data_IF_686595150660
#
_entry.id   IF_686595150660
#
_cell.length_a   1.000
_cell.length_b   1.000
_cell.length_c   1.000
_cell.angle_alpha   90.00
_cell.angle_beta   90.00
_cell.angle_gamma   90.00
#
_symmetry.space_group_name_H-M   'P 1'
#
loop_
_entity.id
_entity.type
_entity.pdbx_description
1 polymer ?
#
# COMPACT_ATOMS: atom_id res chain seq x y z
N UNK A 1 8.12 -3.02 -11.57
CA UNK A 1 7.34 -3.40 -12.79
C UNK A 1 8.07 -2.12 -13.92
N UNK A 2 7.69 -0.73 -13.34
CA UNK A 2 8.11 0.51 -13.98
C UNK A 2 9.70 0.49 -14.17
N UNK A 3 10.27 0.54 -13.52
CA UNK A 3 11.91 0.51 -13.15
C UNK A 3 12.18 0.39 -15.30
N UNK A 4 12.99 1.06 -15.61
CA UNK A 4 13.47 0.76 -16.81
C UNK A 4 14.97 -0.03 -17.16
N UNK A 5 15.59 0.34 -15.68
CA UNK A 5 17.14 -0.57 -15.55
C UNK A 5 17.01 -2.00 -14.65
N UNK A 6 16.81 -2.81 -15.21
CA UNK A 6 17.24 -4.32 -14.57
C UNK A 6 18.64 -4.11 -13.78
N UNK A 7 18.41 -4.13 -12.82
CA UNK A 7 19.82 -4.52 -12.39
C UNK A 7 20.06 -5.89 -12.18
N UNK A 8 21.10 -6.79 -13.17
CA UNK A 8 20.68 -7.57 -13.29
C UNK A 8 21.18 -8.95 -12.49
N UNK A 9 21.95 -8.14 -11.05
CA UNK A 9 22.10 -9.21 -9.95
C UNK A 9 21.19 -8.98 -9.01
N UNK A 10 19.61 -8.13 -9.34
CA UNK A 10 18.79 -8.10 -8.25
C UNK A 10 17.55 -7.99 -8.67
N UNK A 11 17.12 -8.79 -10.15
CA UNK A 11 16.04 -8.68 -10.99
C UNK A 11 14.44 -8.36 -10.50
N UNK A 12 14.56 -8.49 -9.36
CA UNK A 12 13.01 -8.43 -8.78
C UNK A 12 13.10 -6.97 -7.81
N UNK A 13 14.21 -6.21 -7.70
CA UNK A 13 14.23 -4.53 -7.33
C UNK A 13 14.84 -3.48 -7.94
N UNK A 14 14.16 -2.24 -7.57
CA UNK A 14 14.13 -1.14 -8.42
C UNK A 14 15.54 -0.97 -8.25
N UNK A 15 16.00 -0.01 -8.89
CA UNK A 15 17.10 0.91 -9.18
C UNK A 15 17.21 1.98 -7.86
N UNK A 16 16.30 2.61 -8.07
CA UNK A 16 16.20 3.53 -7.15
C UNK A 16 16.77 4.86 -8.14
N UNK A 17 17.37 5.07 -8.68
CA UNK A 17 18.29 6.01 -9.50
C UNK A 17 17.59 6.16 -11.48
N UNK A 18 17.12 5.22 -11.90
CA UNK A 18 16.54 5.98 -13.18
C UNK A 18 15.29 6.91 -13.09
N UNK A 19 15.10 7.36 -14.80
CA UNK A 19 14.23 8.89 -14.41
C UNK A 19 12.84 7.89 -14.09
N UNK A 20 12.45 6.81 -14.26
CA UNK A 20 11.36 5.96 -13.97
C UNK A 20 11.02 6.22 -12.33
N UNK A 21 11.93 6.05 -11.51
CA UNK A 21 12.14 5.40 -10.34
C UNK A 21 12.24 6.62 -9.43
N UNK A 22 12.92 8.16 -9.94
CA UNK A 22 12.83 9.22 -9.72
C UNK A 22 11.52 9.50 -10.13
N UNK A 23 10.67 9.60 -11.07
CA UNK A 23 9.29 10.03 -11.08
C UNK A 23 8.26 9.46 -9.92
N UNK A 24 8.00 8.15 -10.31
CA UNK A 24 7.69 7.27 -8.55
C UNK A 24 7.99 7.65 -7.20
N UNK A 25 9.41 8.00 -6.87
CA UNK A 25 9.80 8.83 -6.08
C UNK A 25 8.78 9.91 -5.83
N UNK A 26 8.84 10.80 -6.73
CA UNK A 26 8.23 12.34 -6.24
C UNK A 26 6.45 11.85 -6.60
N UNK A 27 5.93 10.95 -6.94
CA UNK A 27 4.78 10.48 -7.19
C UNK A 27 3.97 10.76 -8.41
N UNK A 28 4.37 11.28 -9.46
CA UNK A 28 3.83 11.70 -10.31
C UNK A 28 4.51 10.65 -11.77
N UNK A 29 4.29 9.33 -11.36
CA UNK A 29 4.78 8.35 -12.65
C UNK A 29 4.07 8.75 -13.34
N UNK A 30 4.03 8.88 -15.18
CA UNK A 30 3.04 8.48 -15.97
C UNK A 30 1.80 7.66 -16.36
N UNK A 31 2.77 6.55 -16.03
CA UNK A 31 2.14 5.48 -16.11
C UNK A 31 1.82 3.94 -14.70
N UNK A 32 1.77 5.06 -14.20
CA UNK A 32 1.04 5.01 -12.93
C UNK A 32 -0.35 5.14 -12.37
N UNK A 33 -1.34 4.60 -11.81
CA UNK A 33 -2.47 5.22 -11.40
C UNK A 33 -2.73 4.76 -9.95
N UNK A 34 -3.09 5.30 -9.00
CA UNK A 34 -3.83 4.70 -7.86
C UNK A 34 -5.28 4.98 -8.03
N UNK A 35 -6.29 3.70 -7.34
CA UNK A 35 -7.74 3.85 -7.62
C UNK A 35 -8.13 3.54 -6.05
N UNK A 36 -8.46 5.05 -5.63
CA UNK A 36 -8.75 4.43 -4.28
C UNK A 36 -10.38 5.23 -4.03
N UNK A 37 -10.90 5.52 -2.66
CA UNK A 37 -11.97 6.34 -2.20
C UNK A 37 -11.86 7.65 -2.45
N UNK A 38 -12.67 8.52 -2.71
CA UNK A 38 -12.31 10.06 -3.08
C UNK A 38 -12.76 10.25 -2.07
N UNK A 39 -11.91 11.49 -1.33
CA UNK A 39 -12.04 11.98 0.06
C UNK A 39 -13.56 12.28 0.78
N UNK A 40 -14.55 12.39 0.04
CA UNK A 40 -15.69 12.19 0.30
C UNK A 40 -16.47 10.69 0.53
N UNK A 41 -15.66 9.84 0.22
CA UNK A 41 -16.55 8.67 -0.44
C UNK A 41 -15.97 7.33 0.68
N UNK A 42 -16.45 6.64 1.22
CA UNK A 42 -16.42 5.30 1.88
C UNK A 42 -16.09 4.20 0.79
N UNK A 43 -16.40 4.46 -0.20
CA UNK A 43 -16.88 3.27 -1.91
C UNK A 43 -15.52 4.05 -2.71
N UNK A 44 -15.30 3.08 -3.80
CA UNK A 44 -14.97 3.15 -5.02
C UNK A 44 -16.36 2.88 -5.81
N UNK A 45 -16.40 4.12 -6.85
CA UNK A 45 -17.36 4.21 -7.24
C UNK A 45 -17.20 3.74 -8.79
N UNK A 46 -17.83 3.73 -10.10
CA UNK A 46 -17.87 3.29 -11.35
C UNK A 46 -16.87 3.90 -12.29
N UNK A 47 -17.25 5.29 -11.71
CA UNK A 47 -16.40 6.35 -11.96
C UNK A 47 -14.79 6.45 -12.14
N UNK A 48 -14.43 6.05 -10.70
CA UNK A 48 -13.14 5.78 -10.64
C UNK A 48 -12.36 4.38 -11.42
N UNK A 49 -13.61 3.45 -11.85
CA UNK A 49 -13.08 2.71 -12.69
C UNK A 49 -13.06 2.38 -13.97
N UNK A 50 -13.62 3.48 -14.40
CA UNK A 50 -14.09 4.22 -15.77
C UNK A 50 -12.34 5.08 -15.97
N UNK A 51 -12.29 5.82 -15.18
CA UNK A 51 -10.66 6.34 -15.03
C UNK A 51 -9.81 5.62 -15.73
N UNK A 52 -10.12 4.37 -14.88
CA UNK A 52 -9.01 3.07 -14.36
C UNK A 52 -8.73 2.29 -16.24
N UNK A 53 -10.13 2.11 -16.71
CA UNK A 53 -10.19 1.89 -17.49
C UNK A 53 -9.27 2.76 -18.79
N UNK A 54 -10.14 3.83 -18.79
CA UNK A 54 -9.26 4.87 -20.05
C UNK A 54 -7.60 5.24 -19.62
N UNK A 55 -6.86 4.83 -18.28
CA UNK A 55 -5.79 5.26 -18.36
C UNK A 55 -5.15 3.89 -18.87
N UNK A 56 -5.50 2.46 -18.57
CA UNK A 56 -5.25 1.22 -19.42
C UNK A 56 -4.97 1.31 -21.08
N UNK A 57 -6.09 2.27 -21.47
CA UNK A 57 -6.17 2.03 -22.84
C UNK A 57 -4.98 2.95 -23.88
N UNK A 58 -4.50 3.34 -22.64
CA UNK A 58 -2.94 4.24 -23.05
C UNK A 58 -1.75 3.33 -23.58
N UNK A 59 -1.12 4.25 -24.43
CA UNK A 59 0.41 3.23 -24.46
C UNK A 59 1.12 3.94 -23.20
N UNK A 60 1.97 3.25 -22.68
CA UNK A 60 2.80 3.76 -21.68
C UNK A 60 3.76 4.44 -21.84
N UNK A 61 4.30 5.73 -21.40
CA UNK A 61 5.16 6.55 -21.84
C UNK A 61 6.22 6.25 -21.75
N UNK A 62 7.01 6.14 -20.53
CA UNK A 62 8.03 5.63 -19.85
C UNK A 62 8.17 4.28 -19.95
N UNK A 63 8.56 3.72 -18.84
CA UNK A 63 7.86 2.29 -18.72
C UNK A 63 7.21 1.15 -19.38
N UNK A 64 7.87 -0.04 -19.75
CA UNK A 64 7.57 -1.31 -20.54
C UNK A 64 5.74 -1.69 -20.07
N UNK A 65 5.63 -1.05 -18.91
CA UNK A 65 4.22 -1.21 -18.81
C UNK A 65 3.03 -0.55 -18.09
N UNK A 66 2.01 -0.52 -17.98
CA UNK A 66 1.63 0.51 -17.01
C UNK A 66 0.88 -0.55 -15.64
N UNK A 67 0.91 -0.03 -14.64
CA UNK A 67 0.24 -0.06 -13.84
C UNK A 67 -0.56 0.50 -12.34
N UNK A 68 -1.51 -0.01 -12.42
CA UNK A 68 -2.83 0.19 -11.56
C UNK A 68 -2.88 -0.44 -10.16
N UNK A 69 -2.55 0.10 -8.90
CA UNK A 69 -3.31 -0.09 -8.13
C UNK A 69 -4.49 0.66 -7.37
N UNK A 70 -5.35 -0.59 -6.87
CA UNK A 70 -6.43 -0.56 -6.81
C UNK A 70 -6.83 -0.93 -5.05
N UNK A 71 -7.04 -0.28 -4.25
CA UNK A 71 -6.85 -0.32 -2.80
C UNK A 71 -7.94 0.56 -1.71
N UNK A 72 -8.68 0.04 -1.02
CA UNK A 72 -8.80 -1.29 -0.79
C UNK A 72 -9.90 -1.96 -1.66
N UNK A 73 -9.83 -2.82 -2.87
CA UNK A 73 -10.45 -3.70 -3.50
C UNK A 73 -12.34 -4.10 -3.01
N UNK A 74 -12.31 -4.45 -1.67
CA UNK A 74 -13.24 -4.77 -0.42
C UNK A 74 -14.32 -4.02 -0.90
N UNK A 75 -13.90 -2.08 -0.99
CA UNK A 75 -14.98 -1.22 -0.88
C UNK A 75 -15.31 -1.01 -2.64
N UNK A 76 -14.91 -1.47 -3.39
CA UNK A 76 -15.88 -1.46 -4.64
C UNK A 76 -17.65 -1.60 -4.52
N UNK A 77 -17.95 -0.55 -4.93
CA UNK A 77 -19.42 -0.85 -5.14
C UNK A 77 -19.90 -2.10 -6.26
N UNK A 78 -20.90 -2.38 -6.08
CA UNK A 78 -21.64 -3.91 -7.32
C UNK A 78 -21.29 -2.94 -8.50
N UNK A 79 -21.53 -1.66 -8.59
CA UNK A 79 -21.49 -1.36 -10.60
C UNK A 79 -19.98 -0.88 -10.90
N UNK A 80 -19.33 -0.65 -9.99
CA UNK A 80 -17.72 -0.74 -10.23
C UNK A 80 -16.85 -2.03 -10.31
N UNK A 81 -17.80 -3.01 -9.31
CA UNK A 81 -16.66 -4.56 -9.16
C UNK A 81 -17.14 -4.80 -10.76
N UNK A 82 -18.51 -4.65 -11.65
CA UNK A 82 -18.99 -5.34 -12.48
C UNK A 82 -18.66 -4.82 -13.91
N UNK A 83 -17.79 -3.29 -13.52
CA UNK A 83 -17.28 -2.66 -14.83
C UNK A 83 -15.79 -3.28 -14.84
N UNK A 84 -14.89 -3.61 -13.52
CA UNK A 84 -13.70 -3.90 -13.53
C UNK A 84 -13.71 -5.66 -13.87
N UNK A 85 -14.58 -6.46 -14.51
CA UNK A 85 -14.13 -7.65 -14.64
C UNK A 85 -14.04 -7.67 -15.88
N UNK A 86 -14.65 -6.84 -16.93
CA UNK A 86 -13.96 -7.38 -18.06
C UNK A 86 -12.26 -7.11 -18.60
N UNK A 87 -12.38 -5.72 -17.47
CA UNK A 87 -10.36 -5.60 -17.47
C UNK A 87 -9.65 -6.65 -16.81
N UNK A 88 -10.55 -7.82 -16.09
CA UNK A 88 -9.54 -8.34 -14.95
C UNK A 88 -9.63 -9.56 -16.08
N UNK A 89 -10.62 -10.05 -16.85
CA UNK A 89 -10.80 -10.75 -17.93
C UNK A 89 -9.53 -10.42 -19.47
N UNK A 90 -9.42 -10.29 -20.07
CA UNK A 90 -8.39 -9.06 -21.16
C UNK A 90 -8.10 -7.73 -20.41
N UNK A 91 -6.97 -7.84 -20.24
CA UNK A 91 -6.27 -6.53 -19.32
C UNK A 91 -5.97 -5.88 -20.60
N UNK A 92 -5.54 -4.65 -21.28
CA UNK A 92 -5.28 -3.96 -22.26
C UNK A 92 -4.07 -3.84 -22.65
N UNK A 93 -3.27 -4.04 -23.43
CA UNK A 93 -1.75 -3.94 -23.36
C UNK A 93 -0.80 -4.77 -22.70
N UNK A 94 -0.11 -3.76 -22.24
CA UNK A 94 1.42 -4.76 -21.36
C UNK A 94 0.68 -3.85 -19.69
N UNK A 95 -0.36 -4.36 -19.20
CA UNK A 95 -0.75 -3.50 -17.84
C UNK A 95 -0.70 -4.74 -16.61
N UNK A 96 -0.50 -4.68 -15.46
CA UNK A 96 -0.61 -4.91 -14.36
C UNK A 96 -1.33 -4.10 -13.29
N UNK A 97 -2.67 -5.01 -12.84
CA UNK A 97 -3.72 -4.61 -11.62
C UNK A 97 -3.17 -5.44 -10.62
N UNK A 98 -3.12 -4.16 -9.86
CA UNK A 98 -2.34 -4.50 -8.25
C UNK A 98 -3.59 -4.63 -7.75
N UNK A 99 -4.44 -5.36 -6.99
CA UNK A 99 -5.48 -5.48 -6.18
C UNK A 99 -5.31 -5.49 -4.82
N UNK A 100 -5.49 -4.82 -3.69
CA UNK A 100 -5.22 -4.89 -2.63
C UNK A 100 -5.94 -4.84 -1.53
N UNK A 101 -5.49 -5.89 -0.27
CA UNK A 101 -7.10 -5.79 0.59
C UNK A 101 -6.84 -6.51 2.01
N UNK A 102 -7.12 -6.12 2.81
CA UNK A 102 -6.54 -6.42 4.10
C UNK A 102 -7.43 -7.30 4.73
N UNK A 103 -8.95 -7.56 3.78
CA UNK A 103 -9.85 -8.82 3.98
C UNK A 103 -10.28 -9.52 2.74
N UNK A 104 -9.54 -10.34 2.88
CA UNK A 104 -9.57 -11.86 1.47
C UNK A 104 -11.43 -11.69 1.44
N UNK A 105 -11.94 -11.97 2.65
CA UNK A 105 -13.02 -12.72 2.54
C UNK A 105 -14.26 -11.50 1.90
N UNK A 106 -13.62 -10.21 2.23
CA UNK A 106 -14.76 -9.14 1.36
C UNK A 106 -14.73 -8.70 0.20
N UNK A 107 -13.82 -9.48 -0.06
CA UNK A 107 -13.58 -9.47 -1.94
C UNK A 107 -14.77 -10.23 -2.40
N UNK A 108 -15.26 -9.53 -3.43
CA UNK A 108 -15.76 -10.68 -4.44
C UNK A 108 -15.67 -11.68 -5.06
N UNK A 109 -16.27 -12.88 -4.97
CA UNK A 109 -15.66 -14.53 -5.57
C UNK A 109 -15.20 -14.04 -7.23
N UNK A 110 -16.10 -12.79 -7.74
CA UNK A 110 -16.15 -13.07 -9.18
C UNK A 110 -14.49 -12.02 -9.27
N UNK A 111 -14.14 -11.08 -8.38
CA UNK A 111 -12.95 -10.21 -8.75
C UNK A 111 -12.08 -11.64 -8.21
N UNK A 112 -12.11 -12.01 -7.30
CA UNK A 112 -11.06 -13.28 -6.80
C UNK A 112 -10.62 -14.52 -7.77
N UNK A 113 -11.39 -14.81 -8.40
CA UNK A 113 -11.67 -16.00 -9.10
C UNK A 113 -10.68 -15.83 -10.52
N UNK A 114 -10.66 -14.39 -10.71
CA UNK A 114 -9.45 -13.87 -12.05
C UNK A 114 -8.42 -13.32 -11.93
N UNK A 115 -8.03 -12.78 -10.45
CA UNK A 115 -6.40 -12.57 -10.04
C UNK A 115 -5.57 -13.45 -9.48
N UNK A 116 -4.71 -13.36 -9.54
CA UNK A 116 -3.46 -14.62 -8.71
C UNK A 116 -3.57 -13.71 -7.85
N UNK A 117 -3.26 -14.72 -6.55
CA UNK A 117 -3.52 -14.19 -4.85
C UNK A 117 -1.88 -14.51 -4.61
N UNK A 118 -1.29 -12.94 -3.99
CA UNK A 118 -0.32 -13.24 -3.38
C UNK A 118 -0.68 -12.41 -2.18
N UNK A 119 0.21 -13.55 -1.19
CA UNK A 119 -0.05 -13.23 0.08
C UNK A 119 0.82 -12.65 0.95
N UNK A 120 1.49 -11.14 1.13
CA UNK A 120 2.24 -10.55 1.94
C UNK A 120 2.68 -11.37 3.06
N UNK A 121 3.54 -11.54 3.60
CA UNK A 121 3.51 -12.24 5.06
C UNK A 121 4.16 -11.08 5.68
N UNK A 122 3.26 -11.32 7.09
CA UNK A 122 3.98 -10.13 8.42
C UNK A 122 5.11 -10.61 8.75
N UNK A 123 6.03 -9.11 8.64
CA UNK A 123 7.45 -9.34 9.22
C UNK A 123 6.81 -10.09 10.86
N UNK A 124 7.91 -11.07 11.07
CA UNK A 124 8.66 -11.41 12.24
C UNK A 124 8.67 -10.20 13.11
N UNK A 125 8.81 -10.40 14.59
CA UNK A 125 8.87 -9.09 15.81
C UNK A 125 10.00 -8.62 15.99
N UNK A 126 11.06 -9.58 15.37
CA UNK A 126 12.91 -9.27 15.49
C UNK A 126 12.43 -8.18 13.93
N UNK A 127 12.23 -8.78 12.57
CA UNK A 127 12.36 -8.34 11.55
C UNK A 127 11.62 -6.92 11.63
N UNK A 128 10.81 -6.42 12.29
CA UNK A 128 9.99 -5.25 13.10
C UNK A 128 10.83 -4.65 13.40
N UNK A 129 11.48 -5.10 14.54
CA UNK A 129 12.70 -4.38 15.09
C UNK A 129 13.85 -3.64 14.28
N UNK A 130 13.96 -4.62 13.91
CA UNK A 130 15.56 -4.35 13.38
C UNK A 130 15.51 -3.31 12.42
N UNK A 131 14.11 -3.16 11.83
CA UNK A 131 13.22 -2.36 10.60
C UNK A 131 13.45 -1.01 11.35
N UNK A 132 12.70 -0.69 12.03
CA UNK A 132 12.89 0.15 13.19
C UNK A 132 14.12 0.65 13.51
N UNK A 133 15.00 -0.03 13.67
CA UNK A 133 15.85 0.76 14.36
C UNK A 133 16.92 1.27 13.04
N UNK A 134 16.70 0.42 11.99
CA UNK A 134 17.40 0.83 10.64
C UNK A 134 17.38 2.36 10.32
N UNK A 135 15.90 2.38 10.31
CA UNK A 135 15.01 3.91 10.73
C UNK A 135 15.39 4.97 11.30
N UNK A 136 16.12 4.55 12.51
CA UNK A 136 16.83 5.98 13.20
C UNK A 136 16.00 5.65 14.89
N UNK A 137 14.59 4.36 14.63
CA UNK A 137 14.20 4.68 15.94
C UNK A 137 15.37 4.11 17.13
N UNK A 138 15.22 4.87 17.96
CA UNK A 138 15.53 4.06 19.40
C UNK A 138 15.06 2.83 19.48
N UNK A 139 16.23 1.53 20.36
CA UNK A 139 15.55 0.39 20.67
C UNK A 139 14.09 0.01 21.92
N UNK A 140 14.07 0.70 22.62
CA UNK A 140 13.33 0.78 23.81
C UNK A 140 12.05 1.57 23.18
N UNK A 141 11.87 2.73 22.02
CA UNK A 141 10.65 3.72 21.66
C UNK A 141 10.45 2.60 20.60
N UNK A 142 11.12 1.83 20.26
CA UNK A 142 10.71 0.95 18.26
C UNK A 142 9.95 -0.46 19.46
N UNK A 143 10.38 -0.84 20.02
CA UNK A 143 9.99 -1.87 21.37
C UNK A 143 8.07 -1.43 21.66
N UNK A 144 8.30 -0.56 22.19
CA UNK A 144 7.41 0.14 22.41
C UNK A 144 6.32 0.43 21.50
N UNK A 145 7.11 1.18 20.56
CA UNK A 145 5.99 1.63 19.59
C UNK A 145 4.86 0.59 18.46
N UNK A 146 6.43 -0.86 18.33
CA UNK A 146 5.37 -1.98 18.00
C UNK A 146 4.53 -2.49 18.76
N UNK A 147 4.69 -2.91 19.92
CA UNK A 147 3.47 -3.15 20.83
C UNK A 147 2.23 -2.61 20.82
N UNK A 148 2.41 -1.19 20.35
CA UNK A 148 1.18 -0.60 20.54
C UNK A 148 0.01 -0.38 19.32
N UNK A 149 0.77 -0.71 18.60
CA UNK A 149 0.50 -1.00 16.54
C UNK A 149 0.27 -2.36 16.28
N UNK A 150 0.64 -3.23 17.29
CA UNK A 150 0.06 -4.89 16.78
C UNK A 150 1.19 -5.17 15.76
N UNK A 151 2.65 -4.83 16.01
CA UNK A 151 3.51 -5.22 15.44
C UNK A 151 3.73 -4.77 14.29
N UNK A 152 2.58 -3.46 13.82
CA UNK A 152 3.42 -3.60 12.51
C UNK A 152 4.21 -2.07 12.51
N UNK A 153 5.13 -2.73 11.86
CA UNK A 153 6.46 -1.53 12.04
C UNK A 153 6.00 -0.31 11.20
N UNK A 154 5.47 -0.29 10.10
CA UNK A 154 5.40 1.11 9.25
C UNK A 154 4.26 2.12 10.50
N UNK A 155 2.93 1.55 10.66
CA UNK A 155 2.01 2.49 11.62
C UNK A 155 2.77 2.78 13.03
N UNK A 156 3.87 1.67 13.11
CA UNK A 156 4.91 2.13 14.70
C UNK A 156 5.57 2.98 14.42
N UNK A 157 6.05 3.09 13.01
CA UNK A 157 7.15 4.60 12.65
C UNK A 157 6.47 5.95 12.68
N UNK A 158 5.09 5.70 12.09
CA UNK A 158 4.24 6.86 12.24
C UNK A 158 4.07 7.54 13.47
N UNK A 159 3.88 6.11 13.88
CA UNK A 159 3.38 6.54 15.61
C UNK A 159 4.74 7.39 16.52
N UNK A 160 5.78 6.93 16.09
CA UNK A 160 6.62 7.65 16.57
C UNK A 160 7.24 9.14 16.44
N UNK A 161 7.00 9.14 14.81
CA UNK A 161 7.95 10.49 14.43
C UNK A 161 6.52 11.41 14.30
N UNK A 162 5.08 11.10 14.65
CA UNK A 162 3.98 12.07 15.18
C UNK A 162 4.33 12.25 16.69
N UNK A 163 5.23 11.91 17.84
CA UNK A 163 5.44 12.22 19.01
C UNK A 163 4.31 11.86 20.14
N UNK A 164 3.36 10.80 19.26
CA UNK A 164 2.49 10.17 20.11
C UNK A 164 3.49 9.02 21.18
N UNK A 165 4.49 8.58 21.43
CA UNK A 165 4.84 7.70 22.45
C UNK A 165 4.94 8.56 23.79
N UNK A 166 5.36 10.15 23.19
CA UNK A 166 5.60 10.85 24.29
C UNK A 166 4.10 10.99 25.19
N UNK A 167 3.03 11.32 24.33
CA UNK A 167 1.73 11.76 25.04
C UNK A 167 1.23 10.59 25.72
N UNK A 168 1.74 8.91 25.12
CA UNK A 168 1.38 7.91 25.88
C UNK A 168 1.58 7.81 26.99
N UNK A 169 3.30 8.00 27.01
CA UNK A 169 3.76 7.83 28.69
C UNK A 169 3.44 8.95 29.47
N UNK A 170 2.99 10.38 29.07
CA UNK A 170 2.49 11.03 29.79
C UNK A 170 1.25 10.56 30.89
N UNK A 171 0.21 10.47 29.51
CA UNK A 171 -1.43 9.74 29.91
C UNK A 171 -0.71 8.59 30.65
N UNK A 172 0.02 7.62 30.89
CA UNK A 172 0.38 6.45 31.93
C UNK A 172 1.01 7.18 33.23
N UNK A 173 1.91 7.76 33.09
CA UNK A 173 2.19 8.84 34.30
C UNK A 173 1.35 9.40 35.37
N UNK A 174 0.03 10.24 34.67
CA UNK A 174 -1.17 10.61 35.19
C UNK A 174 -1.58 9.50 36.02
N UNK A 175 -2.04 8.77 34.99
CA UNK A 175 -2.89 7.56 35.61
C UNK A 175 -2.52 6.35 36.79
N UNK A 176 -1.01 6.08 36.94
CA UNK A 176 -0.18 6.08 38.07
C UNK A 176 -0.17 7.16 39.03
N UNK A 177 -0.38 8.13 39.21
CA UNK A 177 -0.43 9.10 40.25
C UNK A 177 -1.98 9.08 40.75
N UNK A 178 -2.71 8.86 39.96
CA UNK A 178 -3.91 8.57 40.35
C UNK A 178 -4.27 7.51 41.32
N UNK A 179 -3.84 6.47 40.77
CA UNK A 179 -3.53 4.94 40.95
C UNK A 179 -3.43 4.63 42.55
N UNK A 180 -2.13 5.73 43.18
CA UNK A 180 -1.47 5.48 44.14
C UNK A 180 -1.93 6.85 45.32
N UNK A 181 -2.87 7.72 44.95
CA UNK A 181 -3.54 8.74 45.92
C UNK A 181 -4.74 8.31 46.54
#
# INVERSE_FOLDING_TARGET
LLCTRRVEQHASVACGECHSCRLWQAGNHPDFMECQPEDDSRQIRIDGVRKLNEFLMQTPQISPCQVVSLHPVEVLNGNAANALLKTLEEPPGESFLLLETERLGSVMPTIRSRCQRLTLAIPSPQQSLDWMQANGCDPLVAEQALRMNQMAPIAALAWVQQQRHEQHNHWLQQLQQWSNG
#
